data_IF_028505001782
#
_entry.id   IF_028505001782
#
_cell.length_a   1.000
_cell.length_b   1.000
_cell.length_c   1.000
_cell.angle_alpha   90.00
_cell.angle_beta   90.00
_cell.angle_gamma   90.00
#
_symmetry.space_group_name_H-M   'P 1'
#
loop_
_entity.id
_entity.type
_entity.pdbx_description
1 polymer ?
#
# COMPACT_ATOMS: atom_id res chain seq x y z
N UNK A 1 17.90 5.33 55.33
CA UNK A 1 16.51 4.92 54.29
C UNK A 1 17.31 5.55 53.46
N UNK A 2 17.95 5.08 52.26
CA UNK A 2 17.45 6.04 50.69
C UNK A 2 18.55 4.63 49.78
N UNK A 3 17.65 4.08 49.04
CA UNK A 3 17.99 2.99 48.06
C UNK A 3 17.38 2.21 47.80
N UNK A 4 15.74 2.92 46.95
CA UNK A 4 15.08 2.28 46.44
C UNK A 4 14.44 2.70 45.19
N UNK A 5 14.90 4.01 44.54
CA UNK A 5 14.29 4.79 43.79
C UNK A 5 15.17 4.40 42.17
N UNK A 6 16.14 3.45 42.13
CA UNK A 6 16.89 2.97 41.07
C UNK A 6 16.38 2.65 39.99
N UNK A 7 14.94 1.69 40.39
CA UNK A 7 14.79 0.07 39.90
C UNK A 7 13.57 0.73 38.80
N UNK A 8 12.91 1.46 39.28
CA UNK A 8 11.40 2.42 38.45
C UNK A 8 11.90 2.65 37.33
N UNK A 9 13.25 3.72 36.69
CA UNK A 9 13.41 4.13 36.01
C UNK A 9 13.84 3.19 34.11
N UNK A 10 13.99 1.94 34.72
CA UNK A 10 15.06 0.97 34.09
C UNK A 10 13.08 0.21 33.24
N UNK A 11 12.34 0.47 33.72
CA UNK A 11 11.16 -0.12 33.23
C UNK A 11 10.65 0.64 32.46
N UNK A 12 10.92 1.67 32.17
CA UNK A 12 10.09 3.48 31.77
C UNK A 12 10.77 2.89 30.42
N UNK A 13 11.89 2.77 30.10
CA UNK A 13 13.22 2.35 28.95
C UNK A 13 12.62 1.29 28.38
N UNK A 14 12.50 0.12 28.53
CA UNK A 14 11.65 -1.11 28.23
C UNK A 14 10.74 -0.76 27.63
N UNK A 15 9.70 -0.21 28.24
CA UNK A 15 8.20 0.07 28.06
C UNK A 15 8.59 1.11 26.60
N UNK A 16 8.78 1.32 26.53
CA UNK A 16 8.94 2.76 25.16
C UNK A 16 9.27 1.96 23.66
N UNK A 17 9.78 0.92 24.05
CA UNK A 17 10.58 -0.15 23.14
C UNK A 17 9.48 -1.06 22.11
N UNK A 18 8.53 -1.06 23.19
CA UNK A 18 7.32 -1.76 22.87
C UNK A 18 5.99 -1.54 22.66
N UNK A 19 6.37 -0.45 21.85
CA UNK A 19 5.02 0.69 21.33
C UNK A 19 6.16 0.63 19.67
N UNK A 20 7.01 0.12 19.26
CA UNK A 20 6.93 0.05 18.01
C UNK A 20 6.39 -0.76 17.16
N UNK A 21 5.04 -0.63 16.93
CA UNK A 21 4.01 -0.88 15.77
C UNK A 21 4.75 0.00 14.47
N UNK A 22 5.86 -0.69 14.58
CA UNK A 22 6.70 -0.23 13.04
C UNK A 22 5.93 -1.08 12.32
N UNK A 23 4.96 -0.26 11.29
CA UNK A 23 4.25 -0.13 10.18
C UNK A 23 5.13 -1.21 9.10
N UNK A 24 5.16 -2.09 8.73
CA UNK A 24 6.04 -2.90 8.07
C UNK A 24 6.10 -2.00 6.03
N UNK A 25 5.13 -1.64 6.07
CA UNK A 25 5.36 -0.83 4.43
C UNK A 25 6.02 0.98 4.68
N UNK A 26 6.44 1.10 5.57
CA UNK A 26 6.68 2.67 5.84
C UNK A 26 8.13 2.66 5.63
N UNK A 27 8.22 3.74 4.73
CA UNK A 27 9.80 3.97 3.78
C UNK A 27 10.20 2.86 2.95
N UNK A 28 9.20 1.90 2.42
CA UNK A 28 9.19 1.49 1.13
C UNK A 28 8.66 1.71 -0.05
N UNK A 29 9.14 1.58 -0.58
CA UNK A 29 8.19 2.28 -2.17
C UNK A 29 8.40 0.88 -3.01
N UNK A 30 6.62 0.44 -3.74
CA UNK A 30 6.58 -0.57 -4.71
C UNK A 30 6.12 0.15 -6.21
N UNK A 31 6.06 -0.76 -7.02
CA UNK A 31 5.47 -0.90 -8.04
C UNK A 31 4.29 -1.37 -7.94
N UNK A 32 3.11 -1.49 -8.29
CA UNK A 32 2.00 -2.21 -8.59
C UNK A 32 1.97 -2.31 -9.74
N UNK A 33 1.99 -3.57 -10.75
CA UNK A 33 1.65 -3.95 -11.84
C UNK A 33 1.06 -5.20 -12.07
N UNK A 34 0.33 -5.19 -13.66
CA UNK A 34 -0.40 -6.61 -13.71
C UNK A 34 0.16 -8.04 -13.96
N UNK A 35 0.12 -8.92 -13.78
CA UNK A 35 0.56 -9.87 -13.62
C UNK A 35 0.13 -10.36 -15.64
N UNK A 36 1.95 -11.17 -16.07
CA UNK A 36 1.64 -11.31 -17.31
C UNK A 36 0.68 -12.17 -17.90
N UNK A 37 0.11 -12.21 -18.78
CA UNK A 37 -0.93 -13.25 -19.52
C UNK A 37 -0.30 -14.92 -20.23
N UNK A 38 1.06 -14.44 -20.31
CA UNK A 38 2.01 -16.35 -21.15
C UNK A 38 3.03 -16.15 -20.20
N UNK A 39 3.03 -17.65 -20.06
CA UNK A 39 3.24 -18.48 -18.79
C UNK A 39 4.86 -18.12 -18.73
N UNK A 40 5.29 -18.04 -20.19
CA UNK A 40 6.68 -18.13 -20.76
C UNK A 40 7.36 -16.53 -19.72
N UNK A 41 6.12 -15.50 -19.37
CA UNK A 41 6.67 -14.36 -18.87
C UNK A 41 6.54 -14.19 -17.14
N UNK A 42 5.85 -15.15 -16.81
CA UNK A 42 5.47 -14.69 -15.80
C UNK A 42 6.81 -14.64 -14.50
N UNK A 43 8.08 -15.23 -14.98
CA UNK A 43 9.36 -14.76 -14.41
C UNK A 43 10.53 -14.07 -15.01
N UNK A 44 9.73 -13.40 -15.95
CA UNK A 44 10.46 -11.88 -16.69
C UNK A 44 10.10 -10.72 -15.81
N UNK A 45 10.87 -9.88 -14.78
CA UNK A 45 9.82 -8.80 -14.18
C UNK A 45 9.98 -7.80 -15.11
N UNK A 46 10.72 -7.93 -16.34
CA UNK A 46 10.43 -6.76 -17.30
C UNK A 46 9.28 -6.59 -18.51
N UNK A 47 8.19 -7.85 -17.97
CA UNK A 47 6.88 -8.40 -18.71
C UNK A 47 5.57 -7.46 -17.82
N UNK A 48 6.12 -7.42 -16.83
CA UNK A 48 4.83 -6.80 -15.74
C UNK A 48 5.13 -5.50 -16.23
N UNK A 49 3.45 -4.98 -16.85
CA UNK A 49 3.49 -3.72 -17.26
C UNK A 49 2.42 -2.79 -15.56
N UNK A 50 3.43 -1.94 -15.54
CA UNK A 50 3.22 -1.23 -14.44
C UNK A 50 1.75 -0.37 -14.59
N UNK A 51 1.09 -0.41 -13.25
CA UNK A 51 -0.16 0.34 -12.87
C UNK A 51 -0.18 1.35 -12.33
N UNK A 52 0.93 1.50 -11.35
CA UNK A 52 1.20 2.84 -10.38
C UNK A 52 2.39 2.81 -9.40
N UNK A 53 3.02 3.19 -9.10
CA UNK A 53 3.99 3.46 -8.27
C UNK A 53 3.35 4.41 -6.51
N UNK A 54 4.01 3.26 -5.65
CA UNK A 54 3.29 3.42 -3.96
C UNK A 54 4.32 3.68 -3.45
N UNK A 55 4.06 5.43 -3.32
CA UNK A 55 5.86 4.89 -1.54
C UNK A 55 4.77 5.05 -0.58
N UNK A 56 5.59 4.26 0.45
CA UNK A 56 4.55 4.22 1.78
C UNK A 56 5.49 5.34 2.66
N UNK A 57 4.77 6.44 3.40
CA UNK A 57 5.57 7.22 4.01
C UNK A 57 5.38 7.12 5.71
N UNK A 58 5.69 7.13 6.49
CA UNK A 58 6.04 7.76 8.01
C UNK A 58 4.64 7.69 8.91
N UNK A 59 3.60 7.37 9.68
CA UNK A 59 2.23 7.65 9.80
C UNK A 59 0.99 7.35 8.95
N UNK A 60 1.14 6.59 8.52
CA UNK A 60 0.43 5.49 7.13
C UNK A 60 0.20 6.75 6.26
N UNK A 61 0.29 7.41 5.45
CA UNK A 61 0.68 8.37 4.46
C UNK A 61 1.20 7.25 3.28
N UNK A 62 0.30 7.47 2.23
CA UNK A 62 0.99 6.82 0.50
C UNK A 62 1.02 7.96 -0.46
N UNK A 63 2.14 7.93 -0.81
CA UNK A 63 2.00 8.80 -2.49
C UNK A 63 1.54 7.66 -3.89
N UNK A 64 1.06 8.39 -4.77
CA UNK A 64 1.60 7.71 -6.03
C UNK A 64 2.03 8.34 -6.78
N UNK A 65 2.39 7.58 -7.91
CA UNK A 65 2.67 8.77 -9.61
C UNK A 65 1.55 9.47 -10.15
N UNK A 66 0.24 9.14 -9.60
CA UNK A 66 -0.55 9.63 -10.62
C UNK A 66 -1.34 10.85 -9.89
N UNK A 67 -1.25 11.03 -8.82
CA UNK A 67 -2.18 12.23 -8.11
C UNK A 67 -1.52 12.37 -6.49
N UNK A 68 -0.56 12.01 -6.14
CA UNK A 68 0.36 12.45 -4.91
C UNK A 68 -0.54 11.40 -3.74
N UNK A 69 -0.41 12.39 -3.06
CA UNK A 69 -0.62 11.83 -1.24
C UNK A 69 -2.06 11.16 -0.90
N UNK A 70 -2.49 10.27 -0.20
CA UNK A 70 -3.00 9.35 -0.01
C UNK A 70 -3.10 8.98 1.44
N UNK A 71 -4.04 8.22 2.33
CA UNK A 71 -4.02 7.35 3.22
C UNK A 71 -3.87 5.25 3.27
N UNK A 72 -3.16 4.93 3.90
CA UNK A 72 -3.20 3.30 3.76
C UNK A 72 -3.33 2.80 5.12
N UNK A 73 -3.68 1.68 5.14
CA UNK A 73 -4.18 0.67 5.99
C UNK A 73 -3.87 -0.71 5.72
N UNK A 74 -2.66 -1.36 6.36
CA UNK A 74 -2.57 -2.93 6.41
C UNK A 74 -2.86 -3.38 7.19
N UNK A 75 -4.38 -4.22 7.25
CA UNK A 75 -5.06 -5.03 8.30
C UNK A 75 -4.55 -6.66 7.98
N UNK A 76 -4.46 -7.60 8.44
CA UNK A 76 -3.98 -8.96 7.92
C UNK A 76 -3.28 -9.50 6.69
N UNK A 77 -4.57 -9.86 5.68
CA UNK A 77 -4.08 -10.04 4.65
C UNK A 77 -4.78 -8.98 3.19
N UNK A 78 -5.21 -7.75 3.98
CA UNK A 78 -5.77 -6.38 3.48
C UNK A 78 -4.92 -5.59 3.40
N UNK A 79 -4.91 -4.61 2.51
CA UNK A 79 -4.25 -3.32 2.13
C UNK A 79 -5.53 -2.33 1.65
N UNK A 80 -5.89 -1.58 2.31
CA UNK A 80 -6.93 -0.47 2.02
C UNK A 80 -6.03 0.69 1.51
N UNK A 81 -5.98 1.45 0.42
CA UNK A 81 -5.64 2.55 0.01
C UNK A 81 -6.52 3.11 -0.43
N UNK A 82 -6.64 5.06 0.07
CA UNK A 82 -7.17 5.51 -0.07
C UNK A 82 -7.02 7.41 -0.27
N UNK A 83 -7.51 7.53 -1.13
CA UNK A 83 -7.12 9.12 -1.80
C UNK A 83 -8.10 9.99 -1.92
N UNK A 84 -8.21 10.96 -1.90
CA UNK A 84 -9.33 11.94 -1.61
C UNK A 84 -9.17 13.51 -1.73
N UNK A 85 -9.39 14.05 -2.59
CA UNK A 85 -9.60 15.69 -2.85
C UNK A 85 -10.93 16.52 -2.67
N UNK A 86 -11.17 17.61 -3.18
CA UNK A 86 -12.54 18.40 -2.54
C UNK A 86 -13.55 17.75 -3.84
N UNK A 87 -13.16 17.14 -4.81
CA UNK A 87 -14.37 16.74 -5.78
C UNK A 87 -14.57 15.07 -5.59
N UNK A 88 -13.73 14.20 -4.92
CA UNK A 88 -13.30 12.99 -5.33
C UNK A 88 -12.85 11.90 -4.41
N UNK A 89 -13.80 11.05 -4.34
CA UNK A 89 -12.56 9.86 -3.43
C UNK A 89 -12.57 8.75 -4.01
N UNK A 90 -11.28 8.34 -3.76
CA UNK A 90 -10.98 6.91 -4.55
C UNK A 90 -10.40 5.57 -3.16
N UNK A 91 -11.10 4.55 -3.03
CA UNK A 91 -10.96 3.71 -2.01
C UNK A 91 -10.36 2.43 -3.04
N UNK A 92 -9.18 1.64 -2.92
CA UNK A 92 -8.43 1.04 -3.49
C UNK A 92 -8.71 -0.34 -2.60
N UNK A 93 -8.84 -1.71 -2.73
CA UNK A 93 -8.78 -2.49 -1.47
C UNK A 93 -8.04 -4.01 -2.35
N UNK A 94 -6.69 -4.33 -2.10
CA UNK A 94 -5.92 -5.22 -2.40
C UNK A 94 -6.21 -6.53 -1.42
N UNK A 95 -6.07 -7.86 -1.78
CA UNK A 95 -5.98 -9.30 -0.69
C UNK A 95 -4.59 -9.04 -1.08
N UNK A 96 -3.43 -9.57 -0.49
CA UNK A 96 -1.83 -9.62 -0.35
C UNK A 96 -1.61 -10.84 0.42
N UNK A 97 -0.47 -11.04 -0.39
CA UNK A 97 0.55 -12.13 0.35
C UNK A 97 1.22 -12.59 0.10
N UNK A 98 2.43 -12.56 0.77
CA UNK A 98 4.25 -12.94 -0.08
C UNK A 98 4.09 -13.64 -1.18
N UNK A 99 5.23 -12.83 -1.96
CA UNK A 99 4.99 -13.32 -3.22
C UNK A 99 6.19 -14.60 -3.54
N UNK A 100 6.43 -15.55 -4.26
CA UNK A 100 6.78 -16.60 -4.53
C UNK A 100 7.57 -16.25 -5.41
N UNK A 101 8.17 -15.25 -5.84
CA UNK A 101 8.79 -14.39 -7.12
C UNK A 101 9.85 -13.90 -6.05
N UNK A 102 11.13 -13.61 -6.39
CA UNK A 102 12.29 -13.05 -5.61
C UNK A 102 12.38 -11.58 -5.92
N UNK A 103 11.61 -10.88 -7.39
CA UNK A 103 11.57 -9.57 -7.29
C UNK A 103 10.37 -9.21 -7.09
N UNK A 104 9.35 -9.79 -6.57
CA UNK A 104 7.96 -9.56 -6.03
C UNK A 104 7.94 -9.34 -4.19
N UNK A 105 7.51 -8.43 -3.83
CA UNK A 105 7.59 -8.52 -2.30
C UNK A 105 6.17 -9.27 -2.00
N UNK A 106 5.03 -8.74 -2.94
CA UNK A 106 3.59 -9.32 -2.44
C UNK A 106 2.99 -10.09 -3.83
N UNK A 107 1.95 -10.63 -4.24
CA UNK A 107 1.34 -11.29 -4.97
C UNK A 107 0.06 -10.54 -4.18
N UNK A 108 -0.95 -10.13 -5.21
CA UNK A 108 -2.01 -9.51 -4.89
C UNK A 108 -2.86 -9.94 -5.86
N UNK A 109 -4.73 -9.25 -5.03
CA UNK A 109 -5.41 -9.18 -5.50
C UNK A 109 -6.35 -8.23 -6.13
N UNK A 110 -6.88 -7.42 -6.92
CA UNK A 110 -7.89 -6.15 -6.48
C UNK A 110 -9.31 -6.63 -6.06
N UNK A 111 -9.84 -6.76 -4.88
CA UNK A 111 -10.77 -7.11 -4.11
C UNK A 111 -11.88 -6.18 -4.63
N UNK A 112 -11.38 -4.40 -4.36
CA UNK A 112 -12.69 -3.42 -4.74
C UNK A 112 -12.31 -2.45 -5.08
N UNK A 113 -12.63 -1.23 -5.55
CA UNK A 113 -12.38 -0.08 -6.12
C UNK A 113 -13.47 0.59 -6.34
N UNK A 114 -13.64 1.51 -4.92
CA UNK A 114 -15.07 2.39 -5.16
C UNK A 114 -14.45 3.79 -5.28
N UNK A 115 -14.85 4.29 -6.10
CA UNK A 115 -14.65 5.72 -6.50
C UNK A 115 -15.97 6.48 -6.64
N UNK A 116 -16.22 7.66 -5.65
CA UNK A 116 -17.15 8.69 -5.77
C UNK A 116 -16.56 9.82 -6.28
N UNK A 117 -17.56 10.84 -6.90
CA UNK A 117 -17.18 11.75 -7.31
C UNK A 117 -18.47 13.12 -7.56
N UNK A 118 -18.19 14.06 -6.57
CA UNK A 118 -19.55 14.69 -5.96
C UNK A 118 -19.88 15.78 -7.20
N UNK A 119 -18.82 16.41 -7.87
CA UNK A 119 -19.62 17.19 -9.54
C UNK A 119 -18.79 16.73 -10.49
N UNK A 120 -20.01 16.02 -11.51
CA UNK A 120 -19.62 15.01 -12.75
C UNK A 120 -19.17 15.91 -14.14
N UNK A 121 -19.20 17.26 -13.36
CA UNK A 121 -18.94 17.98 -15.02
C UNK A 121 -17.55 18.33 -14.82
N UNK A 122 -16.74 18.55 -13.72
CA UNK A 122 -15.67 18.45 -13.52
C UNK A 122 -14.32 17.39 -14.13
N UNK A 123 -13.20 17.37 -14.34
CA UNK A 123 -12.29 16.85 -15.03
C UNK A 123 -11.84 16.19 -13.47
N UNK A 124 -12.07 14.56 -13.92
CA UNK A 124 -11.39 13.11 -13.17
C UNK A 124 -10.10 13.07 -12.98
N UNK A 125 -9.38 13.24 -11.50
CA UNK A 125 -8.37 12.84 -11.41
C UNK A 125 -8.22 11.44 -11.45
N UNK A 126 -8.98 10.41 -10.44
CA UNK A 126 -8.72 9.02 -10.73
C UNK A 126 -9.43 8.44 -11.75
N UNK A 127 -10.13 8.87 -12.72
CA UNK A 127 -10.99 8.06 -13.78
C UNK A 127 -10.21 7.21 -14.41
N UNK A 128 -9.24 7.50 -14.38
CA UNK A 128 -8.21 7.17 -15.57
C UNK A 128 -7.41 5.74 -14.90
N UNK A 129 -6.84 5.86 -13.19
CA UNK A 129 -6.69 5.10 -12.52
C UNK A 129 -7.40 3.62 -12.60
N UNK A 130 -8.89 4.27 -12.20
CA UNK A 130 -9.96 3.32 -12.00
C UNK A 130 -10.39 2.44 -12.83
N UNK A 131 -10.48 2.90 -14.36
CA UNK A 131 -10.34 2.20 -14.97
C UNK A 131 -9.16 1.20 -15.84
N UNK A 132 -8.25 1.17 -14.69
CA UNK A 132 -7.23 0.41 -14.93
C UNK A 132 -6.86 -0.93 -13.93
N UNK A 133 -7.82 -0.41 -12.83
CA UNK A 133 -8.06 -1.50 -11.69
C UNK A 133 -9.66 -2.62 -11.94
N UNK A 134 -8.91 -3.09 -12.16
CA UNK A 134 -10.62 -4.42 -12.36
C UNK A 134 -10.39 -5.46 -11.39
N UNK A 135 -11.74 -5.47 -10.66
CA UNK A 135 -12.01 -6.14 -10.00
C UNK A 135 -11.63 -7.72 -10.07
N UNK A 136 -11.01 -8.83 -9.31
CA UNK A 136 -10.62 -10.07 -9.19
C UNK A 136 -9.18 -10.24 -10.09
N UNK A 137 -8.62 -8.94 -10.46
CA UNK A 137 -7.23 -8.87 -11.45
C UNK A 137 -6.20 -9.50 -10.73
N UNK A 138 -5.78 -10.13 -11.16
CA UNK A 138 -4.09 -10.77 -9.79
C UNK A 138 -2.85 -9.39 -10.90
N UNK A 139 -2.17 -9.05 -9.33
CA UNK A 139 -1.46 -8.20 -9.73
C UNK A 139 -0.16 -8.38 -9.34
N UNK A 140 0.73 -8.26 -8.93
CA UNK A 140 1.83 -8.07 -8.05
C UNK A 140 2.58 -6.98 -7.72
N UNK A 141 3.30 -6.52 -6.52
CA UNK A 141 3.84 -5.51 -5.75
C UNK A 141 5.41 -5.93 -5.80
N UNK A 142 5.75 -5.32 -6.51
CA UNK A 142 7.55 -5.59 -6.96
C UNK A 142 8.27 -4.42 -6.40
N UNK A 143 9.30 -5.47 -6.04
CA UNK A 143 10.28 -4.38 -5.44
C UNK A 143 10.83 -3.64 -6.10
N UNK A 144 11.34 -2.26 -5.62
CA UNK A 144 12.25 -1.30 -6.46
C UNK A 144 13.48 -1.78 -6.27
#
# INVERSE_FOLDING_TARGET
MKKRFILSLLLVVLLLSACNNEDELSGKTFEVAYTPVLQDDLDSPNRYDSIMTLEFLDGNVVNNTFYGEGTYELIDDVLELHFENENENLKIKFTVKESDKDFSEYSAEIRDVDFEMIDTDKISDFKNLTVRLIKDMPIEILKE
#
